data_IF_061721614210
#
_entry.id   IF_061721614210
#
_cell.length_a   1.000
_cell.length_b   1.000
_cell.length_c   1.000
_cell.angle_alpha   90.00
_cell.angle_beta   90.00
_cell.angle_gamma   90.00
#
_symmetry.space_group_name_H-M   'P 1'
#
loop_
_entity.id
_entity.type
_entity.pdbx_description
1 polymer ?
#
# COMPACT_ATOMS: atom_id res chain seq x y z
N UNK A 1 -15.20 7.85 2.78
CA UNK A 1 -14.18 7.79 3.47
C UNK A 1 -14.24 6.54 4.32
N UNK A 2 -13.86 6.14 5.11
CA UNK A 2 -14.33 5.16 6.04
C UNK A 2 -13.13 4.93 7.77
N UNK A 3 -11.76 5.44 7.45
CA UNK A 3 -11.34 5.82 8.72
C UNK A 3 -11.77 6.15 9.78
N UNK A 4 -12.80 7.28 9.88
CA UNK A 4 -13.61 7.69 11.46
C UNK A 4 -14.15 6.64 11.58
N UNK A 5 -14.92 6.13 10.44
CA UNK A 5 -15.77 4.79 10.81
C UNK A 5 -15.37 4.13 11.47
N UNK A 6 -14.53 3.38 11.00
CA UNK A 6 -13.78 2.44 11.58
C UNK A 6 -12.77 2.35 13.18
N UNK A 7 -12.56 3.70 13.64
CA UNK A 7 -12.55 4.40 14.87
C UNK A 7 -13.38 4.15 15.88
N UNK A 8 -14.44 4.87 14.90
CA UNK A 8 -15.59 4.93 16.04
C UNK A 8 -16.53 3.26 16.05
N UNK A 9 -16.07 2.44 15.31
CA UNK A 9 -16.66 1.10 15.47
C UNK A 9 -15.73 0.35 16.78
N UNK A 10 -14.40 0.69 16.39
CA UNK A 10 -13.60 0.35 17.52
C UNK A 10 -13.35 0.75 18.73
N UNK A 11 -13.99 2.25 19.04
CA UNK A 11 -14.34 2.63 19.96
C UNK A 11 -15.38 2.22 21.23
N UNK A 12 -16.58 2.04 19.91
CA UNK A 12 -17.84 1.45 20.71
C UNK A 12 -17.72 -0.36 20.69
N UNK A 13 -16.89 -0.72 20.45
CA UNK A 13 -16.46 -2.27 20.97
C UNK A 13 -15.83 -2.08 22.32
N UNK A 14 -15.05 -1.32 22.26
CA UNK A 14 -14.22 -1.02 23.60
C UNK A 14 -13.70 0.25 23.96
N UNK A 15 -13.73 1.28 24.44
CA UNK A 15 -13.49 2.72 24.97
C UNK A 15 -11.31 2.10 24.82
N UNK A 16 -10.85 2.80 24.37
CA UNK A 16 -9.56 2.90 24.47
C UNK A 16 -8.75 4.08 24.05
N UNK A 17 -7.27 3.99 24.38
CA UNK A 17 -6.88 5.32 25.04
C UNK A 17 -5.82 5.38 23.08
N UNK A 18 -5.59 6.26 22.62
CA UNK A 18 -4.59 6.61 21.29
C UNK A 18 -3.59 5.54 20.81
N UNK A 19 -3.15 5.23 22.16
CA UNK A 19 -1.97 4.60 21.84
C UNK A 19 -2.48 2.99 21.69
N UNK A 20 -3.37 2.39 22.35
CA UNK A 20 -4.62 1.02 22.43
C UNK A 20 -5.41 0.73 21.30
N UNK A 21 -6.02 2.02 20.64
CA UNK A 21 -6.50 2.24 19.40
C UNK A 21 -5.72 1.29 18.32
N UNK A 22 -4.16 2.30 18.36
CA UNK A 22 -3.33 2.28 17.04
C UNK A 22 -2.51 0.58 17.55
N UNK A 23 -2.36 0.04 18.34
CA UNK A 23 -2.13 -1.36 18.80
C UNK A 23 -3.31 -2.39 18.26
N UNK A 24 -4.56 -2.10 18.58
CA UNK A 24 -5.48 -2.82 18.30
C UNK A 24 -6.19 -2.68 16.65
N UNK A 25 -5.80 -1.35 16.29
CA UNK A 25 -5.28 -1.07 14.30
C UNK A 25 -4.38 -2.45 14.18
N UNK A 26 -3.30 -2.21 14.81
CA UNK A 26 -1.99 -2.94 14.33
C UNK A 26 -2.33 -4.61 14.32
N UNK A 27 -3.62 -5.01 15.34
CA UNK A 27 -3.84 -6.46 16.05
C UNK A 27 -4.88 -7.17 15.11
N UNK A 28 -5.63 -6.15 14.83
CA UNK A 28 -7.46 -6.93 14.66
C UNK A 28 -8.08 -5.83 13.44
N UNK A 29 -7.90 -4.97 13.91
CA UNK A 29 -8.89 -3.94 12.52
C UNK A 29 -8.01 -3.72 11.59
N UNK A 30 -6.83 -3.78 11.55
CA UNK A 30 -5.60 -3.23 10.33
C UNK A 30 -5.52 -4.41 9.04
N UNK A 31 -6.34 -5.75 9.65
CA UNK A 31 -6.80 -6.51 8.18
C UNK A 31 -7.86 -6.00 7.47
N UNK A 32 -9.26 -5.23 8.08
CA UNK A 32 -9.65 -4.76 6.54
C UNK A 32 -9.84 -3.53 6.27
N UNK A 33 -8.86 -2.35 7.52
CA UNK A 33 -8.39 -1.46 7.33
C UNK A 33 -6.99 -0.85 7.73
N UNK A 34 -5.87 -0.64 6.57
CA UNK A 34 -5.26 -0.24 7.11
C UNK A 34 -4.80 1.34 7.55
N UNK A 35 -4.30 2.03 8.38
CA UNK A 35 -4.21 3.35 9.01
C UNK A 35 -3.26 3.43 9.33
N UNK A 36 -2.30 4.73 9.21
CA UNK A 36 -0.95 4.75 10.18
C UNK A 36 -1.30 5.45 11.12
N UNK A 37 -0.68 5.25 12.61
CA UNK A 37 -0.57 5.62 13.72
C UNK A 37 -1.15 7.64 13.58
N UNK A 38 -0.09 8.26 12.70
CA UNK A 38 -0.20 9.82 12.76
C UNK A 38 -2.04 9.99 12.05
N UNK A 39 -2.37 8.74 11.08
CA UNK A 39 -3.50 8.84 10.57
C UNK A 39 -4.96 8.75 11.61
N UNK A 40 -4.41 7.79 12.31
CA UNK A 40 -5.49 7.18 13.52
C UNK A 40 -5.21 9.03 14.56
N UNK A 41 -4.61 9.41 15.12
CA UNK A 41 -4.26 10.45 16.22
C UNK A 41 -4.89 11.52 15.30
N UNK A 42 -5.15 11.78 14.00
CA UNK A 42 -5.40 12.94 13.14
C UNK A 42 -7.05 12.60 12.97
N UNK A 43 -7.21 11.76 13.07
CA UNK A 43 -8.88 11.72 12.37
C UNK A 43 -9.20 11.57 14.15
N UNK A 44 -8.99 11.12 15.61
CA UNK A 44 -9.25 10.97 16.98
C UNK A 44 -9.67 12.56 17.03
N UNK A 45 -8.39 13.46 16.80
CA UNK A 45 -8.76 14.96 16.98
C UNK A 45 -9.69 15.19 15.98
N UNK A 46 -9.95 14.91 14.95
CA UNK A 46 -11.35 15.73 14.12
C UNK A 46 -12.70 14.80 15.25
N UNK A 47 -12.70 14.17 15.38
CA UNK A 47 -14.06 13.46 15.69
C UNK A 47 -14.22 13.78 17.47
N UNK A 48 -13.29 14.26 17.87
CA UNK A 48 -13.28 15.09 19.06
C UNK A 48 -13.98 16.21 18.78
N UNK A 49 -12.92 17.04 17.85
CA UNK A 49 -13.52 18.66 17.76
C UNK A 49 -15.30 18.17 16.83
N UNK A 50 -15.90 17.45 16.17
CA UNK A 50 -17.05 17.41 15.63
C UNK A 50 -18.22 16.88 16.79
N UNK A 51 -17.54 15.91 17.73
CA UNK A 51 -18.93 16.18 19.04
C UNK A 51 -18.90 14.57 19.00
N UNK A 52 -18.16 13.48 18.17
CA UNK A 52 -18.47 12.34 18.38
C UNK A 52 -17.95 11.60 18.79
N UNK A 53 -16.84 11.96 19.54
CA UNK A 53 -16.00 11.01 20.77
C UNK A 53 -15.74 12.18 21.66
N UNK A 54 -15.61 11.73 22.90
CA UNK A 54 -14.53 12.58 23.65
C UNK A 54 -13.76 12.12 24.96
N UNK A 55 -12.87 12.98 25.60
CA UNK A 55 -11.74 12.14 26.11
C UNK A 55 -12.54 12.19 27.86
N UNK A 56 -12.11 10.82 28.01
CA UNK A 56 -12.78 10.31 29.82
C UNK A 56 -12.21 10.89 30.61
N UNK A 57 -12.26 11.74 31.48
CA UNK A 57 -11.87 12.09 32.58
C UNK A 57 -11.12 11.64 33.43
N UNK A 58 -9.50 11.61 33.42
CA UNK A 58 -9.33 10.35 34.57
C UNK A 58 -8.93 11.04 35.69
N UNK A 59 -9.59 10.10 36.95
CA UNK A 59 -10.10 10.03 38.27
C UNK A 59 -9.00 11.14 39.17
N UNK A 60 -7.93 11.50 38.77
CA UNK A 60 -6.71 11.84 39.38
C UNK A 60 -5.33 12.95 37.96
N UNK A 61 -5.55 13.72 38.30
CA UNK A 61 -4.44 14.71 37.21
C UNK A 61 -2.91 14.29 37.33
N UNK A 62 -2.76 13.03 36.65
CA UNK A 62 -1.08 12.67 36.93
C UNK A 62 -0.78 12.79 35.34
N UNK A 63 0.23 13.54 35.67
CA UNK A 63 1.46 14.03 34.31
C UNK A 63 1.60 12.89 33.62
N UNK A 64 1.22 12.30 32.61
CA UNK A 64 0.98 11.42 31.31
C UNK A 64 0.69 10.38 31.50
N UNK A 65 -0.85 10.39 32.20
CA UNK A 65 -1.45 9.28 31.94
C UNK A 65 -2.46 9.06 30.46
N UNK A 66 -2.60 8.45 29.74
CA UNK A 66 -3.43 8.21 28.68
C UNK A 66 -5.03 8.64 28.85
N UNK A 67 -4.80 9.52 27.41
CA UNK A 67 -6.47 10.02 27.14
C UNK A 67 -7.03 8.81 26.79
N UNK A 68 -8.33 8.24 27.32
CA UNK A 68 -9.13 6.90 26.75
C UNK A 68 -10.09 8.14 25.71
N UNK A 69 -10.48 7.46 25.17
CA UNK A 69 -11.86 8.04 24.58
C UNK A 69 -12.64 7.44 24.33
N UNK A 70 -14.43 7.86 24.40
CA UNK A 70 -15.49 7.13 24.39
C UNK A 70 -16.50 7.77 23.48
N UNK A 71 -17.11 6.96 22.85
CA UNK A 71 -18.19 7.57 21.30
C UNK A 71 -19.46 7.85 22.55
N UNK A 72 -20.26 8.98 21.48
CA UNK A 72 -21.06 9.59 21.64
C UNK A 72 -22.23 9.56 21.31
N UNK A 73 -23.33 10.08 21.58
CA UNK A 73 -24.60 9.94 20.67
C UNK A 73 -24.43 10.11 19.42
N UNK A 74 -23.76 11.16 19.06
CA UNK A 74 -23.32 11.97 17.54
C UNK A 74 -22.86 10.46 16.97
N UNK A 75 -21.63 10.37 17.54
CA UNK A 75 -20.95 9.24 16.42
C UNK A 75 -21.94 7.90 15.98
N UNK A 76 -22.16 7.47 17.14
CA UNK A 76 -23.45 6.33 17.16
C UNK A 76 -24.64 6.60 16.00
N UNK A 77 -24.65 8.17 15.91
CA UNK A 77 -26.06 8.53 14.68
C UNK A 77 -25.28 8.52 13.82
N UNK A 78 -23.63 8.55 13.41
CA UNK A 78 -22.61 8.78 12.15
C UNK A 78 -22.67 7.29 11.95
N UNK A 79 -22.53 6.72 12.25
CA UNK A 79 -22.42 5.00 12.03
C UNK A 79 -23.89 4.86 11.28
N UNK A 80 -24.81 4.75 12.34
CA UNK A 80 -26.44 4.68 11.43
C UNK A 80 -26.56 4.90 9.76
N UNK A 81 -26.35 6.18 9.95
CA UNK A 81 -26.06 6.86 8.88
C UNK A 81 -25.32 6.53 8.11
N UNK A 82 -23.99 6.39 7.96
CA UNK A 82 -22.90 6.09 7.04
C UNK A 82 -23.44 4.30 6.57
N UNK A 83 -23.75 3.48 7.49
CA UNK A 83 -24.27 2.29 7.30
C UNK A 83 -25.04 2.13 6.43
N UNK A 84 -26.41 2.93 6.19
CA UNK A 84 -27.71 3.06 5.64
C UNK A 84 -26.97 3.82 3.89
N UNK A 85 -25.59 4.22 4.01
CA UNK A 85 -25.06 5.34 2.60
C UNK A 85 -25.49 4.21 1.40
N UNK A 86 -25.75 3.72 0.60
CA UNK A 86 -25.49 3.78 -0.97
C UNK A 86 -23.96 4.18 -1.58
N UNK A 87 -23.61 3.38 -2.09
CA UNK A 87 -21.94 3.81 -2.65
C UNK A 87 -21.68 2.85 -3.72
N UNK A 88 -21.22 3.62 -4.59
CA UNK A 88 -20.60 2.16 -6.07
C UNK A 88 -20.37 1.53 -5.70
N UNK A 89 -19.80 -0.19 -6.12
CA UNK A 89 -18.82 -0.68 -6.07
C UNK A 89 -17.77 -0.32 -6.33
N UNK A 90 -16.01 -0.08 -5.62
CA UNK A 90 -15.37 0.74 -6.13
C UNK A 90 -14.17 -0.26 -6.73
N UNK A 91 -14.08 0.08 -8.05
CA UNK A 91 -12.78 -0.98 -8.35
C UNK A 91 -11.35 -0.88 -7.67
N UNK A 92 -10.75 -1.84 -7.90
CA UNK A 92 -9.08 -2.30 -6.84
C UNK A 92 -8.47 -1.53 -8.29
N UNK A 93 -7.71 -0.59 -7.26
CA UNK A 93 -6.24 0.40 -7.61
C UNK A 93 -5.40 -0.53 -7.34
N UNK A 94 -5.36 -1.57 -7.49
CA UNK A 94 -3.76 -1.80 -7.08
C UNK A 94 -2.64 -1.75 -8.47
N UNK A 95 -1.40 -0.70 -8.03
CA UNK A 95 -0.40 -0.63 -9.45
C UNK A 95 0.22 -2.07 -9.74
N UNK A 96 -0.19 -2.87 -8.87
CA UNK A 96 0.85 -4.25 -9.58
C UNK A 96 -0.25 -4.76 -10.78
N UNK A 97 -1.14 -4.49 -11.03
CA UNK A 97 -1.54 -5.00 -11.91
C UNK A 97 -1.73 -3.98 -13.58
N UNK A 98 -1.10 -2.49 -13.14
CA UNK A 98 -0.52 -2.01 -14.30
C UNK A 98 0.73 -2.31 -14.83
N UNK A 99 1.50 -2.61 -13.51
CA UNK A 99 3.09 -2.74 -13.96
C UNK A 99 2.59 -4.57 -14.67
N UNK A 100 2.32 -4.99 -14.10
CA UNK A 100 1.88 -6.45 -15.32
C UNK A 100 1.30 -6.31 -16.40
N UNK A 101 0.20 -5.27 -16.51
CA UNK A 101 0.30 -4.75 -18.14
C UNK A 101 1.41 -4.08 -18.80
N UNK A 102 2.68 -3.21 -18.17
CA UNK A 102 3.35 -2.68 -18.53
C UNK A 102 4.56 -3.65 -18.68
N UNK A 103 4.61 -4.73 -18.28
CA UNK A 103 5.55 -5.54 -18.48
C UNK A 103 5.59 -6.52 -20.15
N UNK A 104 3.90 -6.48 -20.42
CA UNK A 104 3.73 -6.86 -21.75
C UNK A 104 4.22 -6.16 -22.86
N UNK A 105 4.26 -4.57 -22.66
CA UNK A 105 4.74 -3.86 -23.69
C UNK A 105 6.19 -3.45 -23.75
N UNK A 106 6.85 -4.11 -22.32
CA UNK A 106 8.53 -3.39 -21.87
C UNK A 106 9.36 -4.72 -21.94
N UNK A 107 8.56 -5.56 -21.34
CA UNK A 107 9.32 -6.98 -20.87
C UNK A 107 9.22 -7.36 -19.33
N UNK A 108 9.60 -8.20 -19.07
CA UNK A 108 9.38 -8.60 -17.60
C UNK A 108 10.72 -8.65 -16.66
N UNK A 109 11.61 -8.41 -17.32
CA UNK A 109 12.98 -8.00 -16.27
C UNK A 109 12.30 -7.27 -15.19
N UNK A 110 12.84 -8.37 -13.89
CA UNK A 110 13.00 -7.17 -12.39
C UNK A 110 11.54 -7.18 -12.18
N UNK A 111 10.57 -7.62 -13.28
CA UNK A 111 9.19 -7.75 -12.31
C UNK A 111 9.07 -9.05 -11.13
N UNK A 112 9.63 -9.78 -11.46
CA UNK A 112 9.59 -11.87 -10.53
C UNK A 112 9.81 -11.44 -9.18
N UNK A 113 11.13 -10.49 -8.85
CA UNK A 113 10.77 -10.27 -7.19
C UNK A 113 9.78 -10.04 -6.52
N UNK A 114 9.40 -8.56 -7.57
CA UNK A 114 8.24 -8.05 -6.44
C UNK A 114 7.14 -8.92 -6.26
N UNK A 115 6.45 -9.73 -7.94
CA UNK A 115 5.61 -10.39 -7.80
C UNK A 115 5.73 -11.66 -6.47
N UNK A 116 7.11 -12.15 -6.02
CA UNK A 116 7.61 -13.33 -4.95
C UNK A 116 6.84 -12.28 -4.09
N UNK A 117 7.34 -11.40 -3.70
CA UNK A 117 7.65 -10.33 -2.17
C UNK A 117 6.01 -10.33 -2.03
N UNK A 118 4.98 -10.26 -3.27
CA UNK A 118 3.63 -9.96 -2.44
C UNK A 118 3.22 -11.06 -2.53
N UNK A 119 3.68 -12.48 -3.26
CA UNK A 119 2.81 -13.58 -2.71
C UNK A 119 2.78 -13.95 -1.43
N UNK A 120 4.20 -14.06 -1.27
CA UNK A 120 5.09 -14.30 0.16
C UNK A 120 4.00 -13.36 1.20
N UNK A 121 3.67 -12.27 1.17
CA UNK A 121 3.04 -11.39 2.11
C UNK A 121 1.66 -11.68 1.82
N UNK A 122 0.85 -11.80 0.81
CA UNK A 122 -0.26 -12.72 0.96
C UNK A 122 -0.98 -13.94 1.52
N UNK A 123 0.27 -14.50 1.33
CA UNK A 123 0.29 -16.05 2.21
C UNK A 123 0.33 -15.86 3.77
N UNK A 124 1.64 -15.40 3.86
CA UNK A 124 1.38 -14.56 5.55
C UNK A 124 0.11 -14.20 5.88
N UNK A 125 -0.56 -13.27 5.25
CA UNK A 125 -1.55 -12.90 5.65
C UNK A 125 -3.38 -13.82 5.67
N UNK A 126 -3.28 -14.24 4.80
CA UNK A 126 -3.54 -15.51 4.80
C UNK A 126 -3.96 -16.62 5.51
N UNK A 127 -2.74 -16.78 6.21
CA UNK A 127 -2.22 -17.77 6.75
C UNK A 127 -2.85 -17.01 8.53
N UNK A 128 -2.40 -15.76 8.90
CA UNK A 128 -2.88 -14.84 9.92
C UNK A 128 -4.67 -14.89 10.16
N UNK A 129 -5.04 -14.94 8.95
CA UNK A 129 -6.84 -15.28 9.03
C UNK A 129 -7.68 -16.21 9.03
N UNK A 130 -6.71 -17.63 8.50
CA UNK A 130 -7.13 -18.89 8.93
C UNK A 130 -6.77 -19.35 10.50
N UNK A 131 -5.95 -18.79 10.78
CA UNK A 131 -5.17 -19.33 12.25
C UNK A 131 -6.56 -18.33 12.84
N UNK A 132 -7.09 -17.03 13.07
CA UNK A 132 -7.79 -16.14 13.61
C UNK A 132 -9.30 -16.93 13.86
N UNK A 133 -9.39 -17.65 12.80
CA UNK A 133 -10.92 -18.12 12.32
C UNK A 133 -11.08 -19.26 13.24
N UNK A 134 -9.87 -19.89 13.13
CA UNK A 134 -9.98 -21.06 14.06
C UNK A 134 -9.85 -20.90 15.69
N UNK A 135 -9.15 -19.68 16.25
CA UNK A 135 -8.94 -19.44 17.43
C UNK A 135 -10.68 -18.84 18.15
N UNK A 136 -10.87 -17.85 17.13
CA UNK A 136 -11.96 -16.46 17.78
C UNK A 136 -13.49 -16.98 17.14
N UNK A 137 -13.25 -17.83 16.34
CA UNK A 137 -15.01 -18.69 15.77
C UNK A 137 -15.04 -20.53 15.93
N UNK A 138 -14.21 -20.83 16.49
CA UNK A 138 -14.80 -22.22 17.01
C UNK A 138 -15.26 -22.14 18.54
N UNK A 139 -16.31 -22.63 18.70
CA UNK A 139 -17.54 -22.95 18.00
C UNK A 139 -17.89 -22.01 18.01
N UNK A 140 -18.62 -21.21 17.26
CA UNK A 140 -19.44 -20.33 17.00
C UNK A 140 -20.23 -19.24 17.67
N UNK A 141 -20.34 -18.76 18.22
CA UNK A 141 -20.98 -18.01 19.06
C UNK A 141 -22.33 -17.86 18.32
N UNK A 142 -23.26 -17.93 19.19
CA UNK A 142 -24.88 -17.76 17.85
C UNK A 142 -25.51 -16.06 18.50
N UNK A 143 -24.53 -15.07 18.47
CA UNK A 143 -24.42 -13.88 18.07
C UNK A 143 -25.04 -13.14 17.03
N UNK A 144 -25.67 -12.18 16.55
CA UNK A 144 -26.04 -11.59 15.25
C UNK A 144 -24.68 -10.74 15.34
N UNK A 145 -23.64 -10.69 16.26
CA UNK A 145 -22.59 -9.49 16.31
C UNK A 145 -21.53 -10.65 15.34
N UNK A 146 -21.06 -11.64 16.45
CA UNK A 146 -20.44 -13.18 16.19
C UNK A 146 -20.38 -13.30 14.76
N UNK A 147 -22.19 -13.59 13.87
CA UNK A 147 -21.96 -14.02 12.69
C UNK A 147 -21.29 -12.94 11.58
N UNK A 148 -21.83 -11.39 12.04
CA UNK A 148 -21.36 -10.63 11.01
C UNK A 148 -19.71 -10.38 11.07
N UNK A 149 -19.23 -10.48 11.92
CA UNK A 149 -17.67 -10.41 12.41
C UNK A 149 -17.78 -11.52 11.49
N UNK A 150 -17.57 -12.70 11.58
CA UNK A 150 -17.38 -14.05 11.17
C UNK A 150 -17.53 -13.76 10.01
N UNK A 151 -18.34 -13.66 8.88
CA UNK A 151 -18.85 -13.43 7.46
C UNK A 151 -17.40 -12.00 7.21
N UNK A 152 -17.35 -10.69 7.56
CA UNK A 152 -16.10 -10.10 7.47
C UNK A 152 -15.20 -10.78 7.23
N UNK A 153 -14.28 -11.48 8.35
CA UNK A 153 -13.05 -12.35 7.99
C UNK A 153 -13.38 -13.09 6.97
N UNK A 154 -14.14 -14.27 6.73
CA UNK A 154 -14.63 -15.09 5.34
C UNK A 154 -14.45 -14.04 4.43
N UNK A 155 -14.52 -12.93 3.83
CA UNK A 155 -14.43 -12.06 2.88
C UNK A 155 -12.67 -11.51 2.81
N UNK A 156 -12.13 -11.52 3.67
CA UNK A 156 -10.49 -11.18 3.94
C UNK A 156 -10.04 -12.49 3.68
N UNK A 157 -10.41 -14.15 3.77
CA UNK A 157 -9.72 -14.92 3.72
C UNK A 157 -10.06 -15.40 2.22
N UNK A 158 -11.18 -14.83 1.52
CA UNK A 158 -11.51 -15.09 0.29
C UNK A 158 -10.71 -14.20 -0.63
N UNK A 159 -10.64 -13.48 -0.45
CA UNK A 159 -9.56 -11.97 -0.69
C UNK A 159 -8.00 -12.76 -1.01
N UNK A 160 -7.92 -12.84 0.03
CA UNK A 160 -6.37 -13.19 0.38
C UNK A 160 -5.45 -14.62 -0.63
N UNK A 161 -7.00 -15.72 -0.73
CA UNK A 161 -6.48 -16.71 -1.25
C UNK A 161 -7.08 -16.36 -3.30
N UNK A 162 -7.38 -15.75 -3.16
CA UNK A 162 -7.78 -15.10 -5.00
C UNK A 162 -6.08 -14.50 -5.00
N UNK A 163 -5.81 -13.43 -4.44
CA UNK A 163 -4.12 -12.84 -4.51
C UNK A 163 -3.06 -14.11 -4.45
N UNK A 164 -3.09 -15.19 -3.63
CA UNK A 164 -2.44 -16.24 -3.60
C UNK A 164 -2.37 -17.41 -4.68
N UNK A 165 -3.48 -17.20 -5.25
CA UNK A 165 -3.49 -18.23 -6.63
C UNK A 165 -3.51 -17.32 -7.46
N UNK A 166 -3.79 -15.99 -7.72
CA UNK A 166 -3.55 -15.34 -9.04
C UNK A 166 -2.12 -14.96 -8.83
N UNK A 167 -1.54 -14.79 -7.94
CA UNK A 167 -0.04 -14.63 -8.10
C UNK A 167 1.08 -15.80 -8.54
N UNK A 168 0.48 -16.62 -8.01
CA UNK A 168 1.18 -17.77 -8.35
C UNK A 168 0.68 -18.69 -10.28
N UNK A 169 -0.43 -18.07 -10.39
CA UNK A 169 -0.65 -18.32 -11.91
C UNK A 169 0.32 -17.24 -12.57
N UNK A 170 0.20 -15.90 -12.65
CA UNK A 170 1.09 -15.50 -12.66
C UNK A 170 2.98 -15.24 -13.04
N UNK A 171 3.28 -16.15 -11.52
CA UNK A 171 4.64 -16.52 -11.83
C UNK A 171 4.97 -17.31 -12.55
N UNK A 172 3.59 -18.42 -12.60
CA UNK A 172 4.42 -19.70 -13.62
C UNK A 172 4.04 -19.37 -14.92
N UNK A 173 3.46 -18.30 -15.10
CA UNK A 173 3.12 -18.07 -16.57
C UNK A 173 4.87 -17.00 -17.33
N UNK A 174 5.31 -16.33 -16.51
CA UNK A 174 6.57 -15.86 -16.60
C UNK A 174 7.07 -16.33 -17.77
N UNK A 175 7.97 -15.81 -18.73
CA UNK A 175 9.33 -16.45 -19.47
C UNK A 175 9.87 -16.55 -18.30
N UNK A 176 10.47 -17.90 -18.27
CA UNK A 176 12.08 -18.26 -17.46
C UNK A 176 12.36 -17.44 -17.73
N UNK A 177 13.56 -16.37 -17.02
CA UNK A 177 14.50 -15.47 -17.37
C UNK A 177 15.73 -16.31 -17.84
N UNK A 178 16.00 -16.21 -19.52
CA UNK A 178 17.26 -16.73 -19.80
C UNK A 178 18.10 -16.15 -18.56
N UNK A 179 18.78 -17.59 -18.25
CA UNK A 179 20.29 -17.52 -17.46
C UNK A 179 21.18 -16.36 -18.01
N UNK A 180 21.31 -15.12 -16.93
CA UNK A 180 22.25 -14.17 -17.21
C UNK A 180 23.48 -14.62 -17.94
N UNK A 181 23.52 -14.03 -19.64
CA UNK A 181 24.33 -14.57 -20.41
C UNK A 181 25.41 -14.37 -19.73
N UNK A 182 26.39 -15.15 -19.80
CA UNK A 182 27.23 -15.22 -19.63
C UNK A 182 28.57 -14.19 -20.09
N UNK A 183 28.90 -13.97 -19.19
CA UNK A 183 29.76 -12.91 -19.97
C UNK A 183 31.09 -13.21 -20.85
N UNK A 184 30.92 -13.10 -21.79
CA UNK A 184 32.28 -13.87 -22.66
C UNK A 184 32.76 -12.97 -22.71
N UNK A 185 34.04 -13.42 -21.91
CA UNK A 185 35.31 -13.13 -21.69
C UNK A 185 35.86 -12.42 -22.84
N UNK A 186 36.47 -11.28 -23.17
CA UNK A 186 37.04 -10.77 -24.58
C UNK A 186 38.29 -11.88 -24.58
N UNK A 187 38.28 -12.68 -25.84
CA UNK A 187 39.61 -13.68 -25.98
C UNK A 187 40.44 -12.26 -26.48
N UNK A 188 41.65 -12.59 -25.97
CA UNK A 188 42.82 -11.60 -26.32
C UNK A 188 43.32 -13.07 -28.07
N UNK A 189 43.22 -11.98 -29.27
CA UNK A 189 43.93 -12.71 -30.09
C UNK A 189 45.03 -11.68 -30.38
N UNK A 190 46.45 -12.09 -30.38
CA UNK A 190 47.44 -10.96 -31.39
C UNK A 190 47.35 -10.76 -33.08
N UNK A 191 47.50 -9.68 -33.20
CA UNK A 191 48.11 -9.67 -34.82
C UNK A 191 48.61 -7.88 -34.81
N UNK A 192 49.76 -7.99 -34.90
CA UNK A 192 50.69 -7.44 -34.90
C UNK A 192 51.07 -7.50 -36.85
N UNK A 193 51.46 -6.66 -36.86
CA UNK A 193 52.37 -6.16 -38.43
C UNK A 193 51.76 -4.98 -39.14
N UNK A 194 52.26 -3.66 -39.52
CA UNK A 194 52.36 -3.55 -40.92
C UNK A 194 52.14 -2.57 -41.19
N UNK A 195 52.38 -0.71 -41.20
CA UNK A 195 52.15 0.06 -41.90
C UNK A 195 52.43 0.28 -43.00
N UNK A 196 53.05 1.24 -44.20
CA UNK A 196 52.33 2.76 -44.76
C UNK A 196 52.18 2.82 -45.70
N UNK A 197 52.02 4.49 -45.89
CA UNK A 197 51.43 5.18 -47.33
C UNK A 197 50.44 5.59 -47.26
N UNK A 198 49.93 6.79 -47.58
CA UNK A 198 50.14 8.26 -47.43
C UNK A 198 49.39 8.70 -48.74
N UNK A 199 49.11 10.28 -48.45
CA UNK A 199 48.25 10.74 -49.35
C UNK A 199 46.45 11.31 -49.02
N UNK A 200 46.74 12.25 -48.23
CA UNK A 200 46.54 13.70 -48.95
C UNK A 200 45.52 14.91 -49.35
N UNK A 201 45.28 15.82 -48.80
CA UNK A 201 44.28 16.99 -48.91
C UNK A 201 42.70 17.32 -48.47
N UNK A 202 42.27 17.95 -47.91
CA UNK A 202 41.85 19.17 -47.38
C UNK A 202 41.82 20.22 -48.70
N UNK A 203 41.30 21.45 -49.35
CA UNK A 203 40.24 21.64 -47.63
C UNK A 203 39.16 22.89 -48.39
N UNK A 204 38.02 23.22 -47.31
CA UNK A 204 37.52 24.45 -47.39
C UNK A 204 35.98 24.52 -47.54
N UNK A 205 35.47 25.33 -46.98
CA UNK A 205 35.20 26.90 -46.28
C UNK A 205 34.01 27.07 -46.64
N UNK A 206 34.26 28.17 -44.94
CA UNK A 206 32.65 29.03 -44.66
C UNK A 206 31.21 28.15 -44.04
N UNK A 207 31.43 28.77 -42.50
CA UNK A 207 31.11 30.32 -42.18
C UNK A 207 29.42 30.44 -42.01
N UNK A 208 28.90 30.36 -41.54
CA UNK A 208 28.32 31.93 -40.40
C UNK A 208 27.18 31.01 -39.42
N UNK A 209 27.66 31.24 -37.78
CA UNK A 209 26.58 31.48 -37.39
C UNK A 209 25.77 32.91 -37.39
N UNK A 210 24.60 33.17 -36.70
CA UNK A 210 24.49 34.22 -35.48
C UNK A 210 24.14 33.79 -34.36
N UNK A 211 24.42 33.81 -33.24
CA UNK A 211 23.34 33.36 -31.67
C UNK A 211 23.14 35.06 -31.90
N UNK A 212 22.17 34.87 -30.66
CA UNK A 212 22.18 36.23 -29.75
C UNK A 212 21.42 35.86 -28.53
N UNK A 213 21.93 35.28 -27.52
CA UNK A 213 21.92 35.51 -26.09
C UNK A 213 21.10 37.08 -25.94
N UNK A 214 19.61 37.26 -25.23
CA UNK A 214 19.71 37.95 -23.99
C UNK A 214 18.79 37.91 -23.17
N UNK A 215 18.89 37.94 -21.93
CA UNK A 215 18.64 37.80 -20.72
C UNK A 215 18.30 38.92 -20.59
N UNK A 216 16.69 39.08 -19.70
CA UNK A 216 16.91 39.69 -18.23
C UNK A 216 15.51 40.44 -18.31
N UNK A 217 15.38 39.72 -16.42
CA UNK A 217 14.68 40.60 -15.72
C UNK A 217 13.08 41.43 -15.87
N UNK A 218 12.47 40.37 -14.41
CA UNK A 218 11.51 41.49 -13.61
C UNK A 218 10.24 41.86 -13.97
N UNK A 219 8.71 41.52 -13.62
CA UNK A 219 8.68 41.82 -12.20
C UNK A 219 7.81 42.95 -12.13
N UNK A 220 7.07 43.33 -10.67
CA UNK A 220 5.74 43.62 -10.84
C UNK A 220 4.54 43.62 -11.57
N UNK A 221 3.52 43.04 -10.99
CA UNK A 221 1.75 43.90 -11.70
C UNK A 221 0.74 42.62 -10.49
#
# INVERSE_FOLDING_TARGET
>A
MSLPHAILIALLEKSSSGLELTRRFDKSIGYFWSATHQQIYRELGRLEREGQIRAIPAPQPARGKRKEYEVLPAGRAELIRWKAEQDEPKRPRDPLLLRLRASGVVGTEGLEPELRRHLDLHRAQLAAYQEMEKRDFAPPEDTERGRVHHLVLRGGIMMESFWVEWLGEVLAGLPGQPPAGDEAAPGADDADETAPGEGEALPGKDEAAPGKDEADRTDAG
#
